data_IF_384719450378
#
_entry.id   IF_384719450378
#
_cell.length_a   1.000
_cell.length_b   1.000
_cell.length_c   1.000
_cell.angle_alpha   90.00
_cell.angle_beta   90.00
_cell.angle_gamma   90.00
#
_symmetry.space_group_name_H-M   'P 1'
#
loop_
_entity.id
_entity.type
_entity.pdbx_description
1 polymer ?
#
# COMPACT_ATOMS: atom_id res chain seq x y z
N UNK A 1 -14.99 -4.05 3.98
CA UNK A 1 -13.96 -3.76 3.04
C UNK A 1 -13.13 -2.83 3.41
N UNK A 2 -11.82 -2.39 3.46
CA UNK A 2 -10.59 -1.67 3.83
C UNK A 2 -11.24 -0.57 3.03
N UNK A 3 -11.06 0.72 3.19
CA UNK A 3 -11.63 2.22 2.83
C UNK A 3 -10.95 3.79 3.71
N UNK A 4 -10.46 4.35 3.02
CA UNK A 4 -9.51 5.52 3.33
C UNK A 4 -10.72 6.54 3.27
N UNK A 5 -10.37 7.47 3.88
CA UNK A 5 -10.49 9.10 3.55
C UNK A 5 -10.11 9.41 2.66
N UNK A 6 -10.47 11.17 2.11
CA UNK A 6 -9.86 11.83 0.89
C UNK A 6 -8.10 12.79 1.54
N UNK A 7 -8.13 12.79 2.93
CA UNK A 7 -7.25 13.09 3.10
C UNK A 7 -6.47 12.17 3.23
N UNK A 8 -6.62 10.85 4.00
CA UNK A 8 -5.63 9.38 3.37
C UNK A 8 -5.05 9.22 2.52
N UNK A 9 -6.33 9.55 1.42
CA UNK A 9 -6.02 9.39 -0.32
C UNK A 9 -4.68 10.12 -0.69
N UNK A 10 -4.78 11.48 -0.51
CA UNK A 10 -4.00 12.61 -0.69
C UNK A 10 -2.62 12.08 -0.04
N UNK A 11 -1.92 12.09 1.58
CA UNK A 11 -1.35 11.62 1.99
C UNK A 11 -0.58 10.55 1.58
N UNK A 12 -1.26 9.43 1.10
CA UNK A 12 -0.75 8.28 0.26
C UNK A 12 0.15 8.74 -0.74
N UNK A 13 -0.88 9.57 -1.83
CA UNK A 13 -0.51 10.03 -3.16
C UNK A 13 0.80 10.99 -3.16
N UNK A 14 1.16 11.50 -2.12
CA UNK A 14 2.16 12.23 -1.48
C UNK A 14 3.03 11.59 -1.50
N UNK A 15 2.97 10.71 -0.54
CA UNK A 15 4.17 10.03 0.22
C UNK A 15 4.50 8.76 -0.91
N UNK A 16 3.99 8.64 -1.82
CA UNK A 16 4.22 7.43 -2.82
C UNK A 16 5.41 8.38 -4.00
N UNK A 17 4.29 9.61 -4.18
CA UNK A 17 5.37 10.11 -4.86
C UNK A 17 6.80 11.02 -4.73
N UNK A 18 6.89 11.35 -3.45
CA UNK A 18 8.12 11.79 -2.74
C UNK A 18 9.41 10.52 -2.33
N UNK A 19 8.95 9.21 -2.64
CA UNK A 19 9.80 8.15 -1.86
C UNK A 19 10.61 7.80 -3.40
N UNK A 20 10.29 8.49 -4.30
CA UNK A 20 10.95 8.38 -5.65
C UNK A 20 11.43 6.85 -5.69
N UNK A 21 10.61 5.88 -5.18
CA UNK A 21 10.98 4.60 -6.23
C UNK A 21 9.44 4.07 -6.71
N UNK A 22 9.86 3.25 -7.61
CA UNK A 22 8.61 2.45 -8.41
C UNK A 22 7.40 1.64 -7.73
N UNK A 23 6.24 2.30 -8.29
CA UNK A 23 5.06 1.82 -7.22
C UNK A 23 4.03 0.84 -8.41
N UNK A 24 3.09 0.15 -7.90
CA UNK A 24 1.92 -0.35 -8.54
C UNK A 24 0.69 0.09 -7.45
N UNK A 25 -0.08 0.72 -7.68
CA UNK A 25 -1.23 1.25 -6.55
C UNK A 25 -2.59 1.13 -7.18
N UNK A 26 -3.09 0.34 -6.37
CA UNK A 26 -4.60 -0.49 -6.66
C UNK A 26 -5.78 0.36 -5.99
N UNK A 27 -6.34 0.98 -6.47
CA UNK A 27 -7.12 2.25 -6.94
C UNK A 27 -8.50 1.90 -6.74
N UNK A 28 -9.09 0.80 -6.14
CA UNK A 28 -10.56 0.32 -6.69
C UNK A 28 -11.38 1.45 -6.41
N UNK A 29 -12.70 1.60 -7.31
CA UNK A 29 -13.91 1.87 -7.06
C UNK A 29 -14.50 1.82 -5.48
N UNK A 30 -15.19 2.70 -4.72
CA UNK A 30 -15.40 2.29 -3.37
C UNK A 30 -13.79 2.25 -2.39
N UNK A 31 -12.68 2.76 -2.53
CA UNK A 31 -11.44 2.77 -2.06
C UNK A 31 -11.73 4.19 -0.94
N UNK A 32 -12.22 5.23 -1.73
CA UNK A 32 -12.65 5.96 -1.15
C UNK A 32 -13.74 6.53 -0.31
N UNK A 33 -14.34 6.77 1.22
CA UNK A 33 -15.74 6.67 1.80
C UNK A 33 -16.35 7.75 0.65
N UNK A 34 -17.27 7.42 0.22
CA UNK A 34 -18.34 8.35 -0.33
C UNK A 34 -18.04 9.14 -1.60
N UNK A 35 -16.98 8.71 -1.99
CA UNK A 35 -16.11 9.80 -3.45
C UNK A 35 -16.23 8.34 -4.31
N UNK A 36 -15.95 8.51 -5.84
CA UNK A 36 -15.40 7.94 -6.84
C UNK A 36 -14.20 8.06 -7.14
N UNK A 37 -13.28 7.23 -6.71
CA UNK A 37 -11.54 7.51 -6.50
C UNK A 37 -11.23 7.76 -7.56
N UNK A 38 -11.50 7.88 -8.80
CA UNK A 38 -10.67 8.10 -9.85
C UNK A 38 -10.62 9.21 -10.38
N UNK A 39 -11.22 10.04 -9.73
CA UNK A 39 -11.17 11.33 -9.69
C UNK A 39 -10.69 12.30 -8.54
N UNK A 40 -10.31 11.49 -7.94
CA UNK A 40 -9.70 12.31 -6.63
C UNK A 40 -8.06 12.30 -6.32
N UNK A 41 -7.69 11.55 -7.37
CA UNK A 41 -6.17 12.06 -7.49
C UNK A 41 -5.24 13.57 -7.52
N UNK A 42 -4.34 13.92 -6.99
CA UNK A 42 -4.16 15.05 -7.05
C UNK A 42 -3.74 15.45 -8.32
N UNK A 43 -4.28 17.02 -8.89
CA UNK A 43 -3.77 17.49 -10.16
C UNK A 43 -1.94 17.55 -9.83
N UNK A 44 -1.80 16.91 -11.06
CA UNK A 44 -0.37 16.88 -11.27
C UNK A 44 0.15 15.56 -11.06
N UNK A 45 -0.54 14.72 -10.33
CA UNK A 45 0.01 13.37 -9.68
C UNK A 45 0.90 12.58 -10.78
N UNK A 46 0.19 12.15 -11.95
CA UNK A 46 0.76 11.55 -12.40
C UNK A 46 2.20 12.10 -13.40
N UNK A 47 1.42 13.39 -13.18
CA UNK A 47 2.99 14.15 -14.17
C UNK A 47 4.51 14.27 -12.79
N UNK A 48 3.79 14.08 -11.56
CA UNK A 48 5.13 13.87 -10.81
C UNK A 48 5.50 12.77 -10.57
N UNK A 49 4.86 11.61 -10.51
CA UNK A 49 5.43 10.10 -10.49
C UNK A 49 5.91 9.63 -12.00
N UNK A 50 5.43 10.44 -13.32
CA UNK A 50 6.03 9.60 -14.01
C UNK A 50 6.24 8.17 -14.95
N UNK A 51 6.93 7.64 -15.29
CA UNK A 51 6.98 6.02 -15.44
C UNK A 51 7.33 4.99 -14.14
N UNK A 52 7.37 6.47 -13.07
CA UNK A 52 7.90 5.33 -11.89
C UNK A 52 6.11 4.77 -11.19
N UNK A 53 4.67 5.45 -11.71
CA UNK A 53 3.78 5.37 -10.89
C UNK A 53 3.01 4.42 -12.06
N UNK A 54 2.65 3.19 -11.92
CA UNK A 54 1.66 2.52 -12.10
C UNK A 54 0.06 2.30 -11.45
N UNK A 55 -0.82 3.08 -11.62
CA UNK A 55 -2.22 3.13 -11.38
C UNK A 55 -3.33 2.54 -11.50
N UNK A 56 -3.83 1.25 -11.18
CA UNK A 56 -4.72 0.51 -11.50
C UNK A 56 -6.17 -0.05 -10.93
N UNK A 57 -7.04 -0.22 -11.78
CA UNK A 57 -8.25 -0.72 -10.29
C UNK A 57 -8.10 -2.13 -9.86
N UNK A 58 -7.74 -2.74 -10.97
CA UNK A 58 -7.33 -3.93 -10.36
C UNK A 58 -6.17 -5.01 -10.38
N UNK A 59 -5.84 -5.37 -9.81
CA UNK A 59 -4.01 -6.44 -10.75
C UNK A 59 -4.10 -7.70 -9.90
N UNK A 60 -3.57 -8.61 -10.69
CA UNK A 60 -3.39 -10.10 -10.80
C UNK A 60 -2.09 -10.23 -9.35
N UNK A 61 -2.38 -9.75 -8.28
CA UNK A 61 -2.38 -9.54 -6.90
C UNK A 61 -1.30 -10.76 -6.89
N UNK A 62 -1.20 -12.06 -7.40
CA UNK A 62 -0.73 -13.54 -6.70
C UNK A 62 0.63 -13.76 -7.72
N UNK A 63 0.45 -13.09 -9.43
CA UNK A 63 1.39 -12.71 -10.34
C UNK A 63 2.37 -11.68 -9.88
N UNK A 64 1.60 -10.58 -9.07
CA UNK A 64 2.43 -9.24 -8.90
C UNK A 64 3.99 -9.54 -8.05
N UNK A 65 2.98 -10.19 -6.88
CA UNK A 65 3.95 -10.26 -5.45
C UNK A 65 5.14 -11.66 -6.52
N UNK A 66 4.54 -12.84 -6.93
CA UNK A 66 5.80 -13.19 -7.45
C UNK A 66 6.63 -12.65 -8.42
N UNK A 67 6.46 -11.61 -8.70
CA UNK A 67 7.70 -10.87 -10.07
C UNK A 67 8.74 -10.61 -8.94
N UNK A 68 10.30 -11.19 -9.23
CA UNK A 68 11.21 -10.37 -8.62
C UNK A 68 11.70 -9.70 -8.90
N UNK A 69 10.74 -8.10 -9.62
CA UNK A 69 10.87 -6.58 -9.48
C UNK A 69 10.04 -6.18 -8.24
N UNK A 70 9.28 -6.65 -7.58
CA UNK A 70 8.58 -6.32 -6.47
C UNK A 70 9.33 -6.37 -4.92
N UNK A 71 9.83 -5.47 -4.76
CA UNK A 71 10.51 -5.18 -3.33
C UNK A 71 9.84 -4.82 -1.56
N UNK A 72 8.41 -4.99 -2.39
CA UNK A 72 7.12 -4.58 -0.96
C UNK A 72 6.14 -4.78 -1.51
N UNK A 73 5.46 -4.97 0.04
CA UNK A 73 3.68 -5.08 -0.39
C UNK A 73 3.83 -4.29 0.98
N UNK A 74 2.69 -2.88 0.42
CA UNK A 74 2.07 -2.32 1.09
C UNK A 74 0.79 -2.85 1.63
N UNK A 75 0.06 -3.94 2.46
CA UNK A 75 -1.08 -3.99 2.97
C UNK A 75 -1.81 -3.93 3.82
N UNK A 76 -3.50 -4.08 3.58
CA UNK A 76 -4.01 -3.67 4.91
C UNK A 76 -4.10 -5.02 5.75
N UNK A 77 -2.95 -5.91 5.89
CA UNK A 77 -3.06 -7.39 6.36
C UNK A 77 -4.33 -8.45 6.11
N UNK A 78 -5.15 -8.02 5.52
CA UNK A 78 -6.04 -9.75 5.21
C UNK A 78 -5.17 -10.61 5.43
N UNK A 79 -5.86 -11.31 6.12
CA UNK A 79 -5.25 -13.34 5.83
C UNK A 79 -4.44 -13.60 4.61
N UNK A 80 -5.59 -13.54 3.45
CA UNK A 80 -5.17 -14.09 2.28
C UNK A 80 -3.62 -13.47 1.54
N UNK A 81 -3.90 -11.96 1.44
CA UNK A 81 -2.96 -11.03 1.13
C UNK A 81 -1.03 -11.38 2.26
N UNK A 82 -1.44 -11.43 3.13
CA UNK A 82 -0.53 -11.96 4.22
C UNK A 82 -0.09 -13.24 3.79
N UNK A 83 -0.46 -14.15 3.78
CA UNK A 83 0.14 -15.31 3.22
C UNK A 83 0.32 -15.40 1.75
N UNK A 84 -0.38 -14.44 0.67
CA UNK A 84 0.74 -14.49 -0.70
C UNK A 84 1.72 -13.77 -0.33
N UNK A 85 1.95 -12.93 0.45
CA UNK A 85 3.46 -12.18 0.34
C UNK A 85 4.18 -13.02 1.10
N UNK A 86 4.16 -13.92 2.48
CA UNK A 86 5.39 -14.95 3.16
C UNK A 86 5.44 -15.66 2.21
N UNK A 87 4.69 -16.42 1.14
CA UNK A 87 4.73 -17.62 0.23
C UNK A 87 5.76 -17.13 -0.76
N UNK A 88 5.95 -15.30 -1.48
CA UNK A 88 6.54 -15.33 -2.22
C UNK A 88 8.13 -14.39 -1.30
N UNK A 89 7.98 -14.65 -0.12
CA UNK A 89 9.35 -13.66 0.57
C UNK A 89 9.14 -11.95 0.48
N UNK A 90 7.90 -11.41 0.02
CA UNK A 90 7.94 -10.38 0.22
C UNK A 90 7.88 -9.85 1.30
N UNK A 91 9.00 -8.51 2.13
CA UNK A 91 8.15 -7.43 3.16
C UNK A 91 6.94 -6.48 3.20
N UNK A 92 6.70 -6.96 4.21
CA UNK A 92 5.17 -5.99 4.29
C UNK A 92 5.05 -5.11 5.03
N UNK A 93 4.61 -3.84 4.00
CA UNK A 93 4.53 -2.52 4.90
C UNK A 93 2.64 -2.65 5.46
N UNK A 94 2.62 -2.87 6.58
CA UNK A 94 1.58 -3.06 7.27
C UNK A 94 0.37 -1.87 7.68
N UNK A 95 -0.69 -1.55 6.93
CA UNK A 95 -1.54 -0.59 7.58
C UNK A 95 -3.16 -1.50 7.81
N UNK A 96 -3.44 -2.24 9.45
CA UNK A 96 -4.69 -2.78 9.32
C UNK A 96 -5.45 -1.92 9.70
N UNK A 97 -6.87 -2.05 9.00
CA UNK A 97 -8.23 -1.24 9.27
C UNK A 97 -8.96 -1.76 10.14
N UNK A 98 -9.37 -3.05 10.20
CA UNK A 98 -10.15 -3.33 10.81
C UNK A 98 -10.30 -5.06 11.19
N UNK A 99 -10.72 -5.55 12.46
CA UNK A 99 -10.89 -7.04 13.11
C UNK A 99 -9.73 -7.69 13.03
N UNK A 100 -9.69 -8.80 11.92
CA UNK A 100 -8.38 -10.01 12.51
C UNK A 100 -7.36 -8.99 11.72
N UNK A 101 -6.89 -8.11 10.79
CA UNK A 101 -5.78 -7.60 10.37
C UNK A 101 -4.73 -7.07 11.18
N UNK A 102 -5.63 -6.21 12.41
CA UNK A 102 -4.20 -6.10 13.42
C UNK A 102 -3.52 -6.96 14.05
N UNK A 103 -4.54 -8.40 14.50
CA UNK A 103 -3.72 -9.34 14.52
C UNK A 103 -2.71 -9.65 14.11
N UNK A 104 -3.21 -10.01 12.60
CA UNK A 104 -2.27 -10.49 11.42
C UNK A 104 -1.21 -9.57 11.67
N UNK A 105 -1.19 -8.22 11.10
CA UNK A 105 0.14 -7.28 11.63
C UNK A 105 0.87 -7.70 12.94
N UNK A 106 0.64 -7.63 14.11
CA UNK A 106 1.41 -8.34 15.18
C UNK A 106 2.11 -9.51 15.03
N UNK A 107 1.55 -10.48 14.05
CA UNK A 107 2.51 -11.48 13.52
C UNK A 107 3.38 -10.88 12.64
N UNK A 108 3.01 -10.19 11.83
CA UNK A 108 4.15 -9.98 10.73
C UNK A 108 5.00 -9.05 11.24
N UNK A 109 4.93 -8.16 12.07
CA UNK A 109 5.74 -6.92 12.56
C UNK A 109 6.12 -7.28 13.46
N UNK A 110 5.56 -8.19 14.32
CA UNK A 110 6.23 -8.09 15.99
C UNK A 110 6.64 -9.57 16.33
N UNK A 111 6.29 -10.62 15.36
CA UNK A 111 6.26 -11.79 15.69
C UNK A 111 7.32 -12.99 14.99
N UNK A 112 7.10 -12.64 13.73
CA UNK A 112 7.95 -13.15 12.75
C UNK A 112 8.76 -11.78 11.76
N UNK A 113 9.05 -10.95 12.34
CA UNK A 113 9.79 -9.70 12.07
C UNK A 113 9.79 -9.49 10.60
N UNK A 114 8.57 -9.67 9.97
CA UNK A 114 8.74 -9.86 8.24
C UNK A 114 8.14 -8.24 7.38
N UNK A 115 7.80 -7.38 8.56
CA UNK A 115 7.55 -6.12 7.73
C UNK A 115 7.14 -5.30 8.89
N UNK A 116 7.28 -4.05 8.48
CA UNK A 116 6.97 -2.50 8.75
C UNK A 116 5.89 -2.13 9.37
N UNK A 117 5.43 -1.94 10.67
CA UNK A 117 3.89 -0.96 10.72
C UNK A 117 4.20 0.36 10.30
N UNK A 118 3.18 0.51 9.58
CA UNK A 118 2.74 2.11 9.32
C UNK A 118 1.63 2.86 10.31
N UNK A 119 2.01 3.69 11.18
CA UNK A 119 1.27 4.22 11.79
C UNK A 119 0.08 4.79 11.49
N UNK A 120 0.43 5.87 10.78
CA UNK A 120 -0.07 7.16 10.06
C UNK A 120 -0.27 6.88 8.49
N UNK A 121 -1.05 7.37 7.95
CA UNK A 121 -1.28 8.38 6.62
C UNK A 121 -0.82 9.80 6.70
N UNK A 122 0.41 9.99 6.84
CA UNK A 122 0.94 11.09 6.84
C UNK A 122 1.93 10.79 5.89
N UNK A 123 2.38 11.77 4.57
CA UNK A 123 3.10 11.56 3.01
C UNK A 123 4.73 11.08 3.98
N UNK A 124 4.76 12.03 5.15
CA UNK A 124 6.67 11.99 5.40
C UNK A 124 6.90 10.61 5.90
N UNK A 125 6.25 9.80 6.64
CA UNK A 125 5.90 8.73 7.33
C UNK A 125 5.75 7.44 6.42
N UNK A 126 4.83 7.58 5.27
CA UNK A 126 4.49 6.45 4.34
C UNK A 126 6.41 6.63 3.50
N UNK A 127 6.88 8.11 3.31
CA UNK A 127 7.95 7.98 2.13
C UNK A 127 8.90 7.54 2.69
N UNK A 128 9.02 7.34 4.27
CA UNK A 128 10.37 7.25 5.00
C UNK A 128 9.93 5.63 5.11
N UNK A 129 9.21 4.84 5.49
CA UNK A 129 8.51 3.63 5.55
C UNK A 129 8.91 2.72 4.40
N UNK A 130 8.29 3.12 3.01
CA UNK A 130 8.29 2.85 2.06
C UNK A 130 10.29 2.68 1.53
N UNK A 131 10.68 3.99 2.26
CA UNK A 131 12.50 3.86 2.02
C UNK A 131 13.22 2.47 3.31
N UNK A 132 12.32 2.66 3.92
CA UNK A 132 13.41 1.50 5.03
C UNK A 132 13.05 -0.01 4.85
N UNK A 133 12.03 -0.47 4.07
CA UNK A 133 11.28 -1.75 3.69
C UNK A 133 12.28 -2.51 3.03
#
# INVERSE_FOLDING_TARGET
>A
VASIDEKELLETAWGLANCEQPFLWVVRPGLVRGSNCSELLPINFQDSVGERGCIVEWAPQKEVLANDAVGGFWSHCGWNSTLESICEGIPMLCRPFFGDQNVNRRYVCDVWNVGLELEEFERGRIEKAIKTL
#
